data_IF_559027845656
#
_entry.id   IF_559027845656
#
_cell.length_a   1.000
_cell.length_b   1.000
_cell.length_c   1.000
_cell.angle_alpha   90.00
_cell.angle_beta   90.00
_cell.angle_gamma   90.00
#
_symmetry.space_group_name_H-M   'P 1'
#
loop_
_entity.id
_entity.type
_entity.pdbx_description
1 polymer ?
#
# COMPACT_ATOMS: atom_id res chain seq x y z
N UNK A 1 3.90 8.48 21.58
CA UNK A 1 4.06 7.52 20.41
C UNK A 1 4.41 5.80 20.68
N UNK A 2 3.06 5.08 20.61
CA UNK A 2 3.08 3.81 20.98
C UNK A 2 4.34 3.00 20.19
N UNK A 3 5.52 2.97 19.98
CA UNK A 3 6.55 2.22 19.41
C UNK A 3 6.98 0.30 19.89
N UNK A 4 6.42 -0.24 19.06
CA UNK A 4 6.88 -1.63 19.06
C UNK A 4 8.50 -1.03 19.59
N UNK A 5 9.29 -1.79 20.43
CA UNK A 5 10.35 -1.44 21.38
C UNK A 5 11.30 -2.57 20.17
N UNK A 6 11.10 -3.54 19.98
CA UNK A 6 12.04 -4.41 18.53
C UNK A 6 11.08 -5.45 17.97
N UNK A 7 11.25 -5.73 17.09
CA UNK A 7 10.52 -7.00 15.92
C UNK A 7 10.00 -8.16 16.74
N UNK A 8 10.62 -8.89 17.68
CA UNK A 8 10.05 -10.05 18.97
C UNK A 8 8.59 -9.43 19.03
N UNK A 9 8.73 -8.18 19.69
CA UNK A 9 7.68 -7.23 20.50
C UNK A 9 6.29 -7.07 19.44
N UNK A 10 6.20 -6.88 18.49
CA UNK A 10 5.25 -7.07 16.59
C UNK A 10 5.12 -8.18 16.67
N UNK A 11 6.17 -9.29 16.63
CA UNK A 11 5.66 -10.58 16.13
C UNK A 11 4.47 -11.50 17.51
N UNK A 12 4.97 -10.70 18.78
CA UNK A 12 4.05 -11.28 19.37
C UNK A 12 2.61 -10.98 19.89
N UNK A 13 2.42 -9.32 19.10
CA UNK A 13 1.27 -8.57 19.02
C UNK A 13 0.65 -9.38 17.71
N UNK A 14 1.25 -9.43 16.87
CA UNK A 14 0.81 -10.26 15.96
C UNK A 14 0.12 -11.60 15.83
N UNK A 15 0.71 -12.46 16.74
CA UNK A 15 0.39 -14.05 17.50
C UNK A 15 -0.94 -14.04 18.69
N UNK A 16 -0.90 -13.12 18.76
CA UNK A 16 -2.05 -12.39 20.20
C UNK A 16 -3.59 -12.14 19.06
N UNK A 17 -3.17 -11.91 17.60
CA UNK A 17 -4.28 -11.21 16.62
C UNK A 17 -4.32 -9.80 16.47
N UNK A 18 -3.45 -9.02 17.60
CA UNK A 18 -3.36 -7.47 17.28
C UNK A 18 -3.13 -7.31 15.68
N UNK A 19 -2.89 -5.59 15.49
CA UNK A 19 -2.39 -5.54 14.71
C UNK A 19 -1.50 -4.08 14.65
N UNK A 20 -0.66 -3.82 13.87
CA UNK A 20 0.65 -3.71 13.82
C UNK A 20 1.04 -2.42 12.70
N UNK A 21 1.49 -1.07 12.94
CA UNK A 21 2.20 -0.83 11.71
C UNK A 21 3.22 -1.03 11.45
N UNK A 22 3.29 -1.60 10.20
CA UNK A 22 4.59 -2.17 9.53
C UNK A 22 5.55 -0.91 8.23
N UNK A 23 6.50 -0.91 8.29
CA UNK A 23 7.39 -0.37 7.48
C UNK A 23 7.94 -1.09 6.29
N UNK A 24 7.32 -0.33 5.30
CA UNK A 24 7.75 -1.41 3.66
C UNK A 24 8.38 0.01 3.00
N UNK A 25 9.23 -0.51 1.82
CA UNK A 25 10.29 0.31 1.17
C UNK A 25 8.59 1.77 0.18
N UNK A 26 7.53 0.40 0.02
CA UNK A 26 6.75 1.68 -0.87
C UNK A 26 5.73 2.87 0.52
N UNK A 27 5.18 2.44 1.54
CA UNK A 27 4.12 2.82 2.54
C UNK A 27 4.03 2.19 3.54
N UNK A 28 3.91 2.32 5.02
CA UNK A 28 3.84 2.24 6.08
C UNK A 28 2.54 1.13 5.75
N UNK A 29 2.06 -0.08 6.14
CA UNK A 29 1.00 -0.98 6.47
C UNK A 29 0.49 -1.03 7.68
N UNK A 30 -0.83 -1.43 7.91
CA UNK A 30 -1.52 -1.99 9.09
C UNK A 30 -1.31 -3.36 9.08
N UNK A 31 -0.92 -4.07 9.41
CA UNK A 31 -0.15 -5.30 9.28
C UNK A 31 -1.21 -6.18 10.11
N UNK A 32 -1.91 -7.33 10.20
CA UNK A 32 -2.46 -8.76 10.60
C UNK A 32 -1.93 -9.80 10.52
N UNK A 33 -1.96 -10.69 11.40
CA UNK A 33 -2.19 -12.41 10.65
C UNK A 33 -3.04 -12.53 9.61
N UNK A 34 -2.59 -12.53 8.67
CA UNK A 34 -3.36 -13.54 7.36
C UNK A 34 -3.80 -14.38 7.96
N UNK A 35 -4.22 -15.58 8.53
CA UNK A 35 -4.64 -16.81 8.76
C UNK A 35 -5.77 -15.91 10.04
N UNK A 36 -5.91 -15.13 10.58
CA UNK A 36 -6.27 -15.06 12.01
C UNK A 36 -7.76 -14.21 11.10
N UNK A 37 -9.07 -14.32 10.99
CA UNK A 37 -9.97 -13.92 10.62
C UNK A 37 -9.86 -12.57 11.72
N UNK A 38 -9.94 -12.67 12.96
CA UNK A 38 -10.18 -12.20 14.07
C UNK A 38 -9.03 -9.88 13.84
N UNK A 39 -7.49 -10.65 12.77
CA UNK A 39 -6.87 -9.69 13.16
C UNK A 39 -7.35 -9.17 11.54
N UNK A 40 -8.03 -9.75 10.82
CA UNK A 40 -8.33 -9.14 9.34
C UNK A 40 -9.32 -8.44 9.98
N UNK A 41 -10.65 -8.49 10.86
CA UNK A 41 -11.49 -7.88 10.87
C UNK A 41 -11.01 -6.40 11.53
N UNK A 42 -10.38 -6.73 12.64
CA UNK A 42 -9.39 -5.21 13.11
C UNK A 42 -8.48 -4.28 12.34
N UNK A 43 -7.91 -4.97 11.44
CA UNK A 43 -8.00 -4.11 10.28
C UNK A 43 -9.14 -3.38 9.38
N UNK A 44 -10.15 -4.33 9.09
CA UNK A 44 -11.09 -3.24 8.54
C UNK A 44 -11.79 -2.06 9.44
N UNK A 45 -11.81 -2.43 10.83
CA UNK A 45 -12.71 -1.81 11.74
C UNK A 45 -11.61 -0.01 12.40
N UNK A 46 -10.15 -0.82 12.51
CA UNK A 46 -9.55 0.33 12.55
C UNK A 46 -9.28 1.24 11.07
N UNK A 47 -9.41 0.81 10.15
CA UNK A 47 -9.23 1.77 8.94
C UNK A 47 -10.88 2.67 8.71
N UNK A 48 -11.49 1.95 9.41
CA UNK A 48 -13.29 2.58 8.52
C UNK A 48 -13.15 1.70 7.28
N UNK A 49 -12.52 0.89 7.18
CA UNK A 49 -12.88 0.07 5.19
C UNK A 49 -13.89 -0.65 5.16
N UNK A 50 -14.87 -0.51 4.63
CA UNK A 50 -15.64 -1.44 4.10
C UNK A 50 -14.94 -2.99 3.84
N UNK A 51 -15.98 -4.19 4.84
CA UNK A 51 -14.95 -5.19 4.45
C UNK A 51 -16.11 -5.95 2.93
N UNK A 52 -15.11 -6.70 2.60
CA UNK A 52 -14.98 -7.37 0.90
C UNK A 52 -14.10 -7.05 0.14
N UNK A 53 -13.76 -5.52 0.42
CA UNK A 53 -12.53 -4.95 -0.06
C UNK A 53 -11.08 -6.21 0.41
N UNK A 54 -10.59 -6.79 -0.77
CA UNK A 54 -9.36 -7.37 -0.75
C UNK A 54 -8.56 -6.84 0.17
N UNK A 55 -7.54 -7.47 0.41
CA UNK A 55 -6.30 -6.95 1.35
C UNK A 55 -4.93 -7.34 0.59
N UNK A 56 -3.95 -7.39 0.68
CA UNK A 56 -2.69 -7.66 -0.05
C UNK A 56 -2.00 -8.33 1.33
N UNK A 57 -1.58 -9.44 1.53
CA UNK A 57 -1.06 -10.16 2.04
C UNK A 57 0.61 -10.41 1.57
N UNK A 58 1.48 -9.50 3.07
CA UNK A 58 3.21 -9.30 2.76
C UNK A 58 3.34 -10.86 2.76
N UNK A 59 4.71 -11.61 2.20
CA UNK A 59 5.14 -12.52 2.73
C UNK A 59 7.02 -12.29 2.67
N UNK A 60 7.59 -13.26 3.53
CA UNK A 60 8.92 -13.48 3.74
C UNK A 60 9.15 -14.18 1.96
N UNK A 61 10.46 -13.24 1.58
CA UNK A 61 11.14 -14.19 0.93
C UNK A 61 11.32 -15.59 0.32
N UNK A 62 11.63 -15.93 1.61
CA UNK A 62 11.60 -17.90 1.59
C UNK A 62 10.42 -18.41 2.39
N UNK A 63 9.22 -17.91 2.07
CA UNK A 63 8.17 -18.56 2.20
C UNK A 63 7.06 -19.14 1.25
N UNK A 64 7.00 -20.28 1.63
CA UNK A 64 6.23 -20.81 0.23
C UNK A 64 5.32 -20.45 0.09
N UNK A 65 5.29 -19.66 -1.27
CA UNK A 65 3.93 -18.22 -2.08
C UNK A 65 2.79 -19.16 -2.72
N UNK A 66 3.50 -20.48 -3.00
CA UNK A 66 2.45 -21.46 -4.33
C UNK A 66 1.56 -22.10 -3.07
N UNK A 67 1.44 -21.86 -1.53
CA UNK A 67 0.72 -22.25 -0.49
C UNK A 67 -0.76 -21.10 -0.52
N UNK A 68 -0.38 -19.70 -0.37
CA UNK A 68 -1.03 -18.55 -0.73
C UNK A 68 -2.01 -18.31 -2.15
N UNK A 69 -1.10 -18.59 -3.41
CA UNK A 69 -2.16 -18.36 -4.36
C UNK A 69 -1.17 -19.13 -5.53
N UNK A 70 -1.80 -19.40 -6.74
CA UNK A 70 -1.73 -20.29 -7.84
C UNK A 70 -0.71 -19.51 -8.86
N UNK A 71 0.37 -20.01 -8.52
CA UNK A 71 1.60 -19.46 -10.10
C UNK A 71 1.68 -20.01 -11.06
N UNK A 72 1.11 -19.29 -12.34
CA UNK A 72 1.74 -19.80 -13.66
C UNK A 72 2.86 -18.94 -13.84
N UNK A 73 3.51 -19.25 -15.28
CA UNK A 73 4.87 -19.08 -15.98
C UNK A 73 4.71 -17.38 -15.78
N UNK A 74 3.92 -16.36 -16.28
CA UNK A 74 4.03 -15.10 -16.00
C UNK A 74 4.17 -14.50 -14.60
N UNK A 75 3.60 -15.23 -13.63
CA UNK A 75 3.99 -14.78 -11.65
C UNK A 75 4.76 -15.18 -11.91
N UNK A 76 5.56 -16.02 -11.94
CA UNK A 76 7.10 -16.59 -11.60
C UNK A 76 7.67 -15.73 -11.85
N UNK A 77 7.88 -15.49 -13.15
CA UNK A 77 8.99 -14.48 -13.97
C UNK A 77 8.82 -13.32 -13.35
N UNK A 78 7.92 -12.32 -13.08
CA UNK A 78 7.35 -11.33 -12.38
C UNK A 78 8.23 -11.60 -10.88
N UNK A 79 7.64 -12.10 -10.33
CA UNK A 79 8.41 -12.58 -9.12
C UNK A 79 9.57 -12.84 -8.77
N UNK A 80 10.26 -13.69 -9.90
CA UNK A 80 11.67 -13.63 -10.10
C UNK A 80 12.28 -12.28 -9.99
N UNK A 81 11.82 -11.40 -11.06
CA UNK A 81 12.33 -10.03 -11.50
C UNK A 81 11.92 -8.73 -10.93
N UNK A 82 10.67 -9.02 -9.73
CA UNK A 82 10.79 -7.77 -9.12
C UNK A 82 10.94 -7.94 -7.86
N UNK A 83 10.39 -9.17 -6.87
CA UNK A 83 10.69 -9.48 -5.75
C UNK A 83 12.35 -10.12 -4.95
N UNK A 84 12.13 -9.46 -3.45
CA UNK A 84 11.32 -8.65 -2.72
C UNK A 84 11.45 -7.43 -3.28
N UNK A 85 10.64 -6.64 -3.40
CA UNK A 85 10.52 -5.60 -4.11
C UNK A 85 8.76 -4.71 -4.10
N UNK A 86 8.25 -3.92 -4.69
CA UNK A 86 7.06 -2.68 -5.01
C UNK A 86 6.72 -3.42 -6.07
N UNK A 87 6.29 -5.06 -5.82
CA UNK A 87 5.26 -5.63 -7.16
C UNK A 87 4.43 -6.40 -6.25
N UNK A 88 3.30 -6.07 -6.55
CA UNK A 88 1.60 -7.18 -5.77
C UNK A 88 1.17 -7.69 -7.17
N UNK A 89 1.19 -9.04 -7.67
CA UNK A 89 0.83 -9.52 -8.26
C UNK A 89 -0.73 -10.29 -7.80
N UNK A 90 -1.39 -10.09 -8.25
CA UNK A 90 -3.02 -10.96 -8.31
C UNK A 90 -2.63 -12.21 -8.77
N UNK A 91 -3.09 -13.09 -7.86
CA UNK A 91 -3.30 -14.48 -8.44
C UNK A 91 -4.73 -15.05 -8.28
N UNK A 92 -4.96 -16.55 -9.00
CA UNK A 92 -5.95 -17.25 -8.29
C UNK A 92 -5.62 -17.58 -6.61
N UNK A 93 -6.41 -17.84 -5.76
CA UNK A 93 -6.39 -18.11 -4.02
C UNK A 93 -6.02 -19.47 -4.02
N UNK A 94 -5.10 -19.29 -3.02
CA UNK A 94 -4.17 -21.02 -2.43
C UNK A 94 -4.89 -21.00 -1.23
N UNK A 95 -4.70 -22.45 -0.39
CA UNK A 95 -5.46 -22.64 0.10
C UNK A 95 -5.56 -22.21 2.08
N UNK A 96 -4.19 -21.51 1.61
CA UNK A 96 -4.40 -20.34 2.80
C UNK A 96 -5.35 -19.11 3.12
N UNK A 97 -5.28 -18.86 1.96
CA UNK A 97 -6.22 -17.83 1.36
C UNK A 97 -7.83 -17.95 2.00
N UNK A 98 -8.18 -16.53 3.26
CA UNK A 98 -9.17 -16.90 3.92
C UNK A 98 -10.18 -15.77 3.20
N UNK A 99 -11.32 -15.38 3.02
CA UNK A 99 -12.28 -15.01 2.50
C UNK A 99 -12.53 -13.58 3.03
N UNK A 100 -12.10 -13.10 4.50
CA UNK A 100 -11.82 -12.20 5.29
C UNK A 100 -10.71 -11.47 4.34
N UNK A 101 -9.76 -12.27 3.83
CA UNK A 101 -8.36 -11.57 3.62
C UNK A 101 -9.16 -11.05 1.68
N UNK A 102 -9.62 -12.10 0.95
CA UNK A 102 -9.85 -12.35 -0.36
C UNK A 102 -11.12 -10.95 -0.51
N UNK A 103 -11.54 -10.68 0.46
CA UNK A 103 -13.67 -10.68 0.12
C UNK A 103 -13.91 -11.01 -0.76
N UNK A 104 -13.99 -12.31 -0.39
CA UNK A 104 -14.80 -13.58 -1.07
C UNK A 104 -14.36 -13.70 -2.70
N UNK A 105 -13.54 -13.08 -2.83
CA UNK A 105 -12.84 -13.06 -4.51
C UNK A 105 -12.08 -14.35 -4.94
N UNK A 106 -11.73 -14.98 -6.00
CA UNK A 106 -11.40 -16.14 -6.24
C UNK A 106 -9.83 -15.83 -6.73
N UNK A 107 -9.52 -14.66 -5.79
CA UNK A 107 -8.16 -13.96 -6.44
C UNK A 107 -7.57 -13.70 -5.10
N UNK A 108 -6.35 -13.51 -4.95
CA UNK A 108 -5.95 -12.82 -3.75
C UNK A 108 -4.29 -12.35 -4.33
N UNK A 109 -4.03 -11.02 -3.81
CA UNK A 109 -3.15 -9.98 -4.18
C UNK A 109 -2.00 -10.54 -2.65
N UNK A 110 -0.97 -10.86 -3.22
CA UNK A 110 0.74 -10.65 -2.95
C UNK A 110 1.93 -10.11 -2.84
N UNK A 111 2.56 -10.00 -1.81
CA UNK A 111 3.87 -9.21 -2.11
C UNK A 111 4.80 -9.50 -1.09
N UNK A 112 6.19 -9.69 -1.85
CA UNK A 112 7.38 -9.71 -1.19
C UNK A 112 8.49 -8.38 -1.02
N UNK A 113 7.84 -8.26 0.05
CA UNK A 113 8.43 -6.05 0.11
C UNK A 113 9.96 -6.07 0.38
N UNK A 114 10.57 -5.10 0.21
CA UNK A 114 12.14 -4.99 -0.10
C UNK A 114 12.82 -4.75 1.68
N UNK A 115 12.10 -4.04 2.03
CA UNK A 115 12.57 -3.58 2.98
C UNK A 115 13.07 -4.55 4.32
N UNK A 116 14.47 -4.07 4.89
CA UNK A 116 15.06 -5.27 5.85
C UNK A 116 13.85 -5.28 6.89
N UNK A 117 13.45 -4.49 7.88
CA UNK A 117 12.35 -4.72 8.78
C UNK A 117 11.54 -5.62 9.09
N UNK A 118 10.79 -5.13 7.42
CA UNK A 118 9.24 -6.18 7.11
C UNK A 118 9.97 -7.40 6.56
N UNK A 119 11.49 -8.14 6.04
CA UNK A 119 11.33 -9.04 6.01
C UNK A 119 11.76 -9.83 7.02
N UNK A 120 12.53 -8.86 7.94
CA UNK A 120 12.93 -9.45 9.63
C UNK A 120 11.33 -10.12 10.51
N UNK A 121 10.62 -9.19 10.39
CA UNK A 121 9.39 -9.30 10.98
C UNK A 121 8.35 -10.51 10.36
N UNK A 122 8.49 -10.65 8.98
CA UNK A 122 8.07 -11.56 8.64
C UNK A 122 8.80 -13.28 8.33
N UNK A 123 9.81 -13.25 8.37
CA UNK A 123 10.53 -14.57 8.84
C UNK A 123 10.71 -15.01 9.96
N UNK A 124 11.03 -13.81 11.06
CA UNK A 124 10.11 -14.01 12.71
C UNK A 124 9.14 -14.74 12.92
N UNK A 125 8.00 -13.78 12.56
CA UNK A 125 6.53 -14.81 12.24
C UNK A 125 5.91 -15.53 11.80
N UNK A 126 6.67 -16.05 10.53
CA UNK A 126 6.76 -17.63 10.39
C UNK A 126 5.15 -17.68 9.05
N UNK A 127 4.60 -16.20 8.76
CA UNK A 127 3.19 -16.32 7.98
C UNK A 127 3.15 -15.39 7.37
N UNK A 128 1.92 -15.16 6.71
CA UNK A 128 1.76 -13.83 5.96
C UNK A 128 0.62 -12.93 6.95
N UNK A 129 1.12 -11.79 6.55
CA UNK A 129 1.00 -10.60 6.80
C UNK A 129 -0.05 -10.12 6.09
N UNK A 130 -1.27 -9.92 6.27
CA UNK A 130 -2.43 -9.07 5.43
C UNK A 130 -1.78 -7.16 5.92
N UNK A 131 -1.84 -6.38 5.11
CA UNK A 131 -1.12 -5.23 5.41
C UNK A 131 -1.69 -4.18 4.29
N UNK A 132 -2.83 -3.35 4.53
CA UNK A 132 -3.18 -2.53 3.37
C UNK A 132 -2.66 -1.47 4.38
N UNK A 133 -2.48 -0.22 3.72
CA UNK A 133 -1.82 0.75 3.69
C UNK A 133 -2.10 1.73 5.24
N UNK A 134 -0.87 1.96 6.06
CA UNK A 134 -1.30 2.54 7.67
C UNK A 134 -2.38 3.78 7.91
N UNK A 135 -3.22 3.97 6.96
CA UNK A 135 -4.22 5.10 7.35
C UNK A 135 -5.55 5.33 7.24
N UNK A 136 -6.20 6.03 7.91
CA UNK A 136 -7.95 5.80 7.64
C UNK A 136 -7.98 5.35 6.22
N UNK A 137 -9.42 5.29 5.67
CA UNK A 137 -9.65 4.59 4.66
C UNK A 137 -9.91 5.78 3.73
N UNK A 138 -9.46 6.24 2.62
CA UNK A 138 -9.47 6.82 1.76
C UNK A 138 -8.54 8.23 1.57
N UNK A 139 -7.68 8.17 2.95
CA UNK A 139 -6.73 9.23 3.33
C UNK A 139 -5.26 9.08 2.25
N UNK A 140 -4.35 9.87 2.38
CA UNK A 140 -2.93 9.48 2.04
C UNK A 140 -2.24 8.24 2.90
N UNK A 141 -1.89 7.58 2.32
CA UNK A 141 -0.68 6.77 2.82
C UNK A 141 0.47 7.39 3.53
N UNK A 142 0.92 6.70 4.44
CA UNK A 142 1.90 7.16 5.05
C UNK A 142 2.94 6.76 4.97
N UNK A 143 4.29 7.57 5.01
CA UNK A 143 5.62 7.35 4.81
C UNK A 143 6.43 7.29 5.58
N UNK A 144 6.26 7.77 6.97
CA UNK A 144 6.92 7.24 8.22
C UNK A 144 6.16 6.90 9.14
N UNK A 145 6.53 6.77 10.57
CA UNK A 145 6.09 6.37 11.75
C UNK A 145 5.04 7.42 11.80
N UNK A 146 5.56 8.47 11.72
CA UNK A 146 4.82 9.85 12.79
C UNK A 146 3.72 10.03 11.78
N UNK A 147 3.44 10.01 10.78
CA UNK A 147 2.30 9.80 9.79
C UNK A 147 1.22 8.82 10.06
N UNK A 148 1.46 7.39 10.73
CA UNK A 148 1.07 6.70 11.29
C UNK A 148 0.25 7.07 12.52
N UNK A 149 1.25 7.57 13.56
CA UNK A 149 1.04 8.34 14.55
C UNK A 149 -0.35 9.67 14.21
N UNK A 150 0.21 10.13 13.91
CA UNK A 150 -0.78 11.26 13.45
C UNK A 150 -2.43 10.76 12.82
N UNK A 151 -2.31 9.78 12.27
CA UNK A 151 -3.86 9.31 12.01
C UNK A 151 -4.44 8.00 12.66
N UNK A 152 -3.52 7.68 13.46
CA UNK A 152 -4.12 6.47 15.10
C UNK A 152 -4.01 6.90 16.50
N UNK A 153 -2.93 8.25 16.41
CA UNK A 153 -2.23 8.66 18.34
C UNK A 153 -1.62 7.11 18.40
N UNK A 154 -2.11 6.98 20.20
CA UNK A 154 -1.64 5.66 20.55
C UNK A 154 -2.55 4.13 20.57
N UNK A 155 -3.68 4.41 19.58
CA UNK A 155 -3.81 3.05 19.25
C UNK A 155 -3.62 2.41 18.56
N UNK A 156 -2.50 2.59 17.73
CA UNK A 156 -1.76 1.34 16.97
C UNK A 156 -0.31 1.33 17.48
N UNK A 157 0.15 -0.11 17.72
CA UNK A 157 1.65 -0.10 17.96
C UNK A 157 1.98 -0.13 16.64
N UNK A 158 3.51 0.71 16.74
CA UNK A 158 4.18 0.95 15.63
C UNK A 158 5.93 0.88 15.56
N UNK A 159 5.65 -0.49 14.40
CA UNK A 159 7.35 -0.74 13.98
C UNK A 159 8.13 0.06 13.03
N UNK A 160 9.19 0.68 13.88
CA UNK A 160 9.35 2.26 13.13
C UNK A 160 10.98 1.66 12.43
N UNK A 161 10.57 1.76 11.18
CA UNK A 161 11.71 0.94 10.06
C UNK A 161 12.67 2.06 9.47
N UNK A 162 12.38 3.77 9.90
CA UNK A 162 12.35 4.75 9.39
C UNK A 162 11.29 5.40 7.94
N UNK A 163 11.67 6.85 7.32
CA UNK A 163 11.31 6.71 6.07
C UNK A 163 10.86 6.18 4.73
N UNK A 164 9.61 5.77 3.92
CA UNK A 164 8.96 4.82 2.87
C UNK A 164 10.56 5.10 1.78
N UNK A 165 11.23 4.60 1.60
CA UNK A 165 12.25 4.71 0.35
C UNK A 165 11.32 5.11 -1.35
N UNK A 166 10.20 4.51 -1.36
CA UNK A 166 9.71 4.94 -2.90
C UNK A 166 8.26 5.94 -2.31
N UNK A 167 7.57 5.80 -1.20
CA UNK A 167 6.62 7.04 -0.75
C UNK A 167 5.39 6.88 -1.66
N UNK A 168 5.44 5.77 -2.64
CA UNK A 168 4.00 5.16 -3.16
C UNK A 168 3.86 4.39 -3.17
N UNK A 169 2.64 3.59 -3.28
CA UNK A 169 1.73 1.75 -3.02
C UNK A 169 2.83 1.60 -4.46
N UNK A 170 2.77 -0.19 -4.26
CA UNK A 170 3.05 -1.10 -5.07
C UNK A 170 1.84 -0.90 -6.39
N UNK A 171 3.30 -1.08 -7.64
CA UNK A 171 2.60 -1.34 -8.83
C UNK A 171 1.80 -2.76 -8.50
N UNK A 172 0.46 -2.91 -9.17
CA UNK A 172 -0.44 -4.10 -8.90
C UNK A 172 -0.30 -4.92 -10.26
N UNK A 173 -0.44 -6.29 -10.82
CA UNK A 173 -0.32 -6.68 -11.82
C UNK A 173 -1.28 -8.25 -11.37
N UNK A 174 -1.86 -8.22 -12.69
CA UNK A 174 -3.17 -9.25 -12.69
C UNK A 174 -3.04 -10.24 -12.75
N UNK A 175 -2.25 -11.52 -13.33
CA UNK A 175 -1.70 -12.87 -13.54
C UNK A 175 -2.31 -13.75 -13.22
N UNK A 176 -3.95 -13.56 -13.12
CA UNK A 176 -4.77 -14.56 -12.89
C UNK A 176 -5.21 -15.04 -13.95
N UNK A 177 -5.49 -14.25 -14.67
CA UNK A 177 -5.90 -14.37 -16.81
C UNK A 177 -4.86 -14.89 -17.39
N UNK A 178 -5.32 -15.08 -18.70
CA UNK A 178 -4.11 -15.92 -19.65
C UNK A 178 -3.14 -14.49 -19.95
N UNK A 179 -3.71 -13.08 -20.37
CA UNK A 179 -2.54 -12.22 -20.20
C UNK A 179 -2.51 -11.56 -19.16
N UNK A 180 -1.42 -11.42 -18.56
CA UNK A 180 -0.91 -9.96 -17.17
C UNK A 180 -1.81 -8.63 -17.83
N UNK A 181 -2.26 -8.17 -16.25
CA UNK A 181 -3.04 -6.99 -16.79
C UNK A 181 -2.62 -5.57 -15.49
N UNK A 182 -2.38 -4.74 -15.95
CA UNK A 182 -1.62 -3.63 -15.19
C UNK A 182 -3.39 -3.05 -14.46
N UNK A 183 -3.21 -3.16 -13.02
CA UNK A 183 -4.55 -2.52 -12.36
C UNK A 183 -4.62 -1.64 -11.36
N UNK A 184 -2.97 -1.33 -11.01
CA UNK A 184 -2.72 0.07 -10.65
C UNK A 184 -1.04 0.55 -11.03
N UNK A 185 -0.43 1.68 -11.15
CA UNK A 185 0.14 1.62 -11.37
C UNK A 185 1.57 1.90 -10.29
N UNK A 186 2.13 1.96 -10.21
CA UNK A 186 3.33 2.60 -9.29
C UNK A 186 4.78 2.55 -9.71
N UNK A 187 6.01 2.13 -8.67
CA UNK A 187 7.34 2.65 -9.13
C UNK A 187 8.20 1.65 -10.49
N UNK A 188 7.30 0.72 -10.78
CA UNK A 188 7.54 -0.20 -11.64
C UNK A 188 6.82 -0.21 -12.38
N UNK A 189 7.16 0.77 -13.77
CA UNK A 189 6.54 1.28 -14.79
C UNK A 189 6.44 -0.19 -15.86
N UNK A 190 5.11 0.21 -16.61
CA UNK A 190 4.52 -0.66 -17.41
C UNK A 190 5.35 -1.36 -18.52
N UNK A 191 6.45 -0.65 -19.13
CA UNK A 191 7.37 -1.55 -19.82
C UNK A 191 8.15 -2.05 -19.44
N UNK A 192 9.00 -2.13 -18.28
CA UNK A 192 9.17 -2.84 -17.25
C UNK A 192 9.04 -3.94 -17.10
N UNK A 193 7.38 -4.21 -16.84
CA UNK A 193 6.65 -5.88 -16.76
C UNK A 193 6.47 -6.03 -17.91
N UNK A 194 6.11 -5.63 -19.29
CA UNK A 194 5.97 -6.01 -20.71
C UNK A 194 7.39 -6.50 -20.77
N UNK A 195 8.39 -6.04 -20.73
CA UNK A 195 9.92 -6.60 -21.21
C UNK A 195 10.20 -8.07 -20.40
N UNK A 196 9.32 -8.38 -19.20
CA UNK A 196 9.54 -9.89 -18.83
C UNK A 196 8.29 -10.31 -19.34
N UNK A 197 7.17 -10.40 -18.95
CA UNK A 197 6.10 -10.99 -19.38
C UNK A 197 5.23 -10.35 -21.41
N UNK A 198 5.90 -9.83 -21.74
CA UNK A 198 5.15 -9.80 -22.86
C UNK A 198 4.00 -8.46 -22.99
N UNK A 199 3.19 -8.47 -24.13
CA UNK A 199 2.50 -6.98 -24.09
C UNK A 199 1.24 -7.43 -23.12
N UNK A 200 0.89 -6.29 -22.40
CA UNK A 200 -0.30 -6.68 -21.50
C UNK A 200 -1.73 -6.32 -21.94
N UNK A 201 -2.36 -7.14 -21.53
CA UNK A 201 -3.89 -7.46 -21.61
C UNK A 201 -4.53 -6.07 -20.53
N UNK A 202 -6.21 -6.60 -21.14
CA UNK A 202 -7.16 -5.85 -19.59
C UNK A 202 -7.42 -6.48 -18.92
N UNK A 203 -7.99 -6.24 -17.50
CA UNK A 203 -8.67 -6.81 -16.67
C UNK A 203 -9.52 -6.23 -16.02
N UNK A 204 -10.68 -6.88 -15.39
CA UNK A 204 -11.54 -6.30 -14.40
C UNK A 204 -11.78 -6.29 -13.06
N UNK A 205 -10.47 -7.26 -12.85
CA UNK A 205 -10.59 -7.86 -11.42
C UNK A 205 -10.21 -6.52 -10.52
N UNK A 206 -10.92 -6.51 -9.39
CA UNK A 206 -11.07 -5.58 -8.13
C UNK A 206 -9.61 -5.77 -7.58
N UNK A 207 -8.73 -4.61 -7.58
CA UNK A 207 -7.75 -4.26 -6.44
C UNK A 207 -7.68 -3.22 -6.04
N UNK A 208 -6.99 -3.43 -4.47
CA UNK A 208 -6.93 -1.98 -4.16
C UNK A 208 -6.78 -0.46 -4.63
N UNK A 209 -7.39 0.43 -4.39
CA UNK A 209 -6.69 1.63 -4.64
C UNK A 209 -7.55 1.63 -6.00
N UNK A 210 -8.37 1.22 -6.90
CA UNK A 210 -9.77 1.42 -7.75
C UNK A 210 -10.48 2.55 -7.63
N UNK A 211 -11.14 3.07 -6.29
CA UNK A 211 -11.76 4.10 -5.89
C UNK A 211 -11.37 5.46 -6.55
N UNK A 212 -12.87 5.46 -6.60
CA UNK A 212 -12.52 6.81 -7.70
C UNK A 212 -11.81 8.33 -6.83
N UNK A 213 -11.93 8.25 -5.49
CA UNK A 213 -11.73 8.90 -4.23
C UNK A 213 -10.86 8.27 -3.66
N UNK A 214 -9.81 8.31 -3.82
CA UNK A 214 -8.26 7.44 -2.98
C UNK A 214 -7.03 8.44 -2.81
N UNK A 215 -6.10 8.16 -1.80
CA UNK A 215 -5.39 8.53 -1.42
C UNK A 215 -5.43 10.84 -1.46
N UNK A 216 -6.39 10.77 -1.14
CA UNK A 216 -6.60 11.96 -1.18
C UNK A 216 -6.66 12.66 -0.01
N UNK A 217 -5.90 13.84 0.38
CA UNK A 217 -5.47 14.98 1.35
C UNK A 217 -6.80 15.80 2.07
N UNK A 218 -7.10 16.45 3.07
CA UNK A 218 -8.18 16.85 3.65
C UNK A 218 -8.78 17.98 3.13
N UNK A 219 -7.22 18.75 2.83
CA UNK A 219 -7.55 20.03 1.61
C UNK A 219 -8.13 19.85 0.59
N UNK A 220 -9.52 20.15 0.18
CA UNK A 220 -9.52 19.98 -1.70
C UNK A 220 -8.14 20.08 -2.54
N UNK A 221 -8.23 19.07 -3.03
CA UNK A 221 -7.16 18.91 -4.52
C UNK A 221 -7.84 19.34 -5.79
N UNK A 222 -6.81 20.57 -6.58
CA UNK A 222 -6.83 20.76 -8.12
C UNK A 222 -6.03 20.03 -8.80
N UNK A 223 -6.16 19.34 -9.54
CA UNK A 223 -5.07 18.72 -10.41
C UNK A 223 -5.39 19.54 -12.00
N UNK A 224 -4.08 20.64 -12.12
CA UNK A 224 -3.99 21.41 -12.88
C UNK A 224 -2.98 21.00 -13.85
N UNK A 225 -3.19 21.37 -15.53
CA UNK A 225 -2.36 21.90 -16.05
C UNK A 225 -1.67 22.79 -16.68
N UNK A 226 -1.94 24.18 -15.76
CA UNK A 226 -1.80 26.13 -15.77
C UNK A 226 -1.80 25.71 -13.88
N UNK A 227 -0.95 25.28 -13.36
CA UNK A 227 -0.93 25.53 -11.87
C UNK A 227 -1.36 27.06 -11.60
N UNK A 228 -0.01 27.81 -12.04
CA UNK A 228 0.20 29.14 -11.83
C UNK A 228 -1.32 30.32 -11.92
N UNK A 229 -2.10 29.90 -13.42
CA UNK A 229 -3.00 30.26 -13.92
C UNK A 229 -4.11 30.09 -13.12
N UNK A 230 -4.74 28.75 -12.36
CA UNK A 230 -5.43 28.68 -11.75
C UNK A 230 -5.14 28.99 -10.32
N UNK A 231 -4.20 29.55 -9.72
CA UNK A 231 -3.60 29.77 -8.38
C UNK A 231 -4.00 31.46 -8.77
N UNK A 232 -3.72 32.04 -9.48
CA UNK A 232 -3.95 33.16 -9.59
C UNK A 232 -5.73 33.72 -9.51
N UNK A 233 -6.44 33.00 -10.16
CA UNK A 233 -7.92 32.63 -10.71
C UNK A 233 -8.19 32.71 -9.44
N UNK A 234 -7.88 31.95 -8.63
CA UNK A 234 -8.28 31.17 -6.89
C UNK A 234 -8.32 31.85 -6.25
N UNK A 235 -7.04 32.97 -6.31
CA UNK A 235 -6.89 33.82 -4.93
C UNK A 235 -7.43 35.12 -5.41
N UNK A 236 -7.47 35.53 -6.60
CA UNK A 236 -8.89 36.44 -7.24
C UNK A 236 -10.50 36.28 -6.39
N UNK A 237 -10.48 34.83 -6.88
CA UNK A 237 -11.94 34.61 -5.69
C UNK A 237 -12.02 34.16 -4.26
N UNK A 238 -11.11 34.92 -3.43
CA UNK A 238 -10.82 35.22 -2.46
C UNK A 238 -10.10 33.61 -1.63
N UNK A 239 -9.79 32.65 -2.48
CA UNK A 239 -9.52 31.60 -1.57
C UNK A 239 -7.55 31.93 -1.47
N UNK A 240 -7.48 30.86 -0.13
CA UNK A 240 -6.00 30.45 0.13
C UNK A 240 -5.51 29.03 -0.88
N UNK A 241 -4.25 29.52 -1.51
CA UNK A 241 -3.98 28.45 -2.19
C UNK A 241 -2.39 27.77 -1.85
N UNK A 242 -2.35 26.64 -1.99
CA UNK A 242 -0.94 26.17 -1.72
C UNK A 242 -0.57 25.16 -2.59
N UNK A 243 0.65 25.21 -3.79
CA UNK A 243 1.11 24.25 -4.61
C UNK A 243 2.31 23.99 -4.00
N UNK A 244 1.64 22.07 -4.69
CA UNK A 244 2.50 21.18 -4.79
C UNK A 244 3.75 21.59 -5.73
N UNK A 245 5.44 21.69 -5.60
CA UNK A 245 6.35 22.06 -6.39
C UNK A 245 6.98 21.30 -7.43
N UNK A 246 7.06 20.86 -8.57
CA UNK A 246 7.43 19.85 -9.33
C UNK A 246 8.43 19.58 -8.74
N UNK A 247 9.15 18.39 -8.89
CA UNK A 247 10.47 17.61 -8.61
C UNK A 247 11.00 17.07 -9.91
N UNK A 248 12.11 16.01 -9.78
CA UNK A 248 12.39 14.97 -10.17
C UNK A 248 11.31 13.67 -10.58
N UNK A 249 10.78 12.87 -11.44
CA UNK A 249 9.91 12.21 -11.32
C UNK A 249 9.90 11.02 -10.08
N UNK A 250 11.14 10.43 -9.62
CA UNK A 250 11.52 10.04 -8.33
C UNK A 250 11.43 10.49 -7.12
N UNK A 251 11.84 11.56 -7.27
CA UNK A 251 12.06 12.55 -6.13
C UNK A 251 10.62 13.07 -5.45
N UNK A 252 9.73 13.30 -6.91
CA UNK A 252 8.23 13.42 -6.60
C UNK A 252 7.51 12.67 -5.83
N UNK A 253 8.10 11.37 -6.84
CA UNK A 253 6.79 10.28 -6.14
C UNK A 253 7.01 9.92 -4.43
N UNK A 254 8.30 10.13 -3.77
CA UNK A 254 8.85 9.52 -3.14
C UNK A 254 8.33 11.09 -2.08
N UNK A 255 7.97 11.82 -2.05
CA UNK A 255 7.58 12.97 -1.52
C UNK A 255 6.66 13.61 -1.64
N UNK A 256 5.81 12.93 -2.74
CA UNK A 256 4.46 13.45 -2.84
C UNK A 256 3.85 13.07 -1.33
N UNK A 257 3.33 12.13 -0.72
CA UNK A 257 2.50 12.32 0.35
C UNK A 257 3.04 12.69 1.38
N UNK A 258 4.00 13.14 2.12
CA UNK A 258 4.50 13.35 2.98
C UNK A 258 4.51 15.23 2.86
N UNK A 259 4.44 15.03 1.10
CA UNK A 259 4.26 16.90 1.28
C UNK A 259 2.53 17.33 1.10
N UNK A 260 1.76 16.35 0.97
CA UNK A 260 0.40 16.67 0.90
C UNK A 260 0.10 16.54 1.90
N UNK A 261 0.53 16.03 2.55
CA UNK A 261 0.04 15.49 4.58
C UNK A 261 0.65 16.36 4.89
N UNK A 262 1.84 17.62 4.67
CA UNK A 262 2.45 18.42 5.13
C UNK A 262 1.52 19.96 4.70
N UNK A 263 1.17 20.23 3.80
CA UNK A 263 0.05 20.65 2.75
C UNK A 263 -1.04 21.01 3.78
N UNK A 264 -1.59 19.70 4.02
CA UNK A 264 -3.35 19.61 4.66
C UNK A 264 -3.46 20.04 6.13
N UNK A 265 -1.52 20.69 7.02
CA UNK A 265 -1.69 21.38 8.29
C UNK A 265 -1.43 23.04 7.61
N UNK A 266 -1.27 23.31 6.23
CA UNK A 266 -1.44 25.03 5.71
C UNK A 266 -2.70 25.73 6.48
N UNK A 267 -4.11 25.15 6.74
CA UNK A 267 -5.28 25.63 6.63
C UNK A 267 -5.58 26.82 5.54
N UNK A 268 -4.90 26.07 4.40
CA UNK A 268 -5.48 26.73 2.97
C UNK A 268 -6.37 26.00 2.51
N UNK A 269 -7.40 26.68 1.67
CA UNK A 269 -8.80 25.98 0.90
C UNK A 269 -8.47 25.24 -0.15
N UNK A 270 -7.23 25.76 -0.99
CA UNK A 270 -6.92 24.86 -2.12
C UNK A 270 -5.80 24.57 -2.21
N UNK A 271 -5.31 23.17 -2.77
CA UNK A 271 -4.29 22.13 -3.01
C UNK A 271 -4.34 22.88 -4.45
N UNK A 272 -3.32 22.52 -5.29
CA UNK A 272 -2.97 22.73 -6.46
C UNK A 272 -1.55 21.64 -7.01
#
# INVERSE_FOLDING_TARGET
>A
MNRCPDIAHAVRLLQMGEVVAVPTETVYGLGGDAKNPLAIRRIYATKGRPAGHPVIVHLAFEAPWTEWGQFNDHALALAKAFWPGPLTLILPRGTQALDEVTGTLPTIGLRVPSHPTAQALLRQFGSGIAAPSANRFGRISPTTADHVFMEFGEQIPILDGGPSKIGIESTIVDVSQERPALLRPGSIGQSAIEAVVGPMGHSDTVAPGSLKSHYAPMTSLLLSHAPEEDRIRLEKEGKTVAMLRAQPPQEYAQNLYAALRKMDTLGVDILI
#
